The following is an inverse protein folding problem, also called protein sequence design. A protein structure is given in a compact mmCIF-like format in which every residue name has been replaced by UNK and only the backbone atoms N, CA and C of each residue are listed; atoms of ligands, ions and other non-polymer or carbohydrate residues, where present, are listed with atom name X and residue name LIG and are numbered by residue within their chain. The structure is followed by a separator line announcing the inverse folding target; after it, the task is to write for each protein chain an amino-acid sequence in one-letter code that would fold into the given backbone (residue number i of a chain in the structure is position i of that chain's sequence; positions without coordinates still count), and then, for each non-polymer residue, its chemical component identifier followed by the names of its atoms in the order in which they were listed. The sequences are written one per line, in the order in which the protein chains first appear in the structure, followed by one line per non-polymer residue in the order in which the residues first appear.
data_IF_318033775608
#
_entry.id   IF_318033775608
#
_cell.length_a   1.000
_cell.length_b   1.000
_cell.length_c   1.000
_cell.angle_alpha   90.00
_cell.angle_beta   90.00
_cell.angle_gamma   90.00
#
_symmetry.space_group_name_H-M   'P 1'
#
loop_
_entity.id
_entity.type
_entity.pdbx_description
1 polymer ?
#
# COMPACT_ATOMS: atom_id res chain seq x y z
N UNK A 1 32.64 -0.90 -8.64
CA UNK A 1 32.73 0.62 -8.75
C UNK A 1 31.46 1.29 -9.07
N UNK A 2 30.74 1.05 -10.07
CA UNK A 2 29.27 1.62 -11.00
C UNK A 2 28.39 1.17 -10.39
N UNK A 3 28.08 0.16 -9.29
CA UNK A 3 27.06 -0.37 -8.06
C UNK A 3 27.17 0.84 -6.57
N UNK A 4 28.15 1.66 -6.45
CA UNK A 4 28.91 2.35 -5.21
C UNK A 4 28.61 3.84 -5.94
N UNK A 5 29.03 4.01 -6.88
CA UNK A 5 28.07 5.45 -7.73
C UNK A 5 26.89 5.35 -7.92
N UNK A 6 25.96 4.48 -8.35
CA UNK A 6 24.70 4.23 -8.33
C UNK A 6 23.68 5.01 -6.71
N UNK A 7 24.25 4.20 -6.03
CA UNK A 7 23.83 4.27 -4.88
C UNK A 7 23.79 5.68 -3.96
N UNK A 8 24.92 6.58 -4.53
CA UNK A 8 25.01 7.51 -4.07
C UNK A 8 24.80 9.03 -5.13
N UNK A 9 23.17 8.43 -5.32
CA UNK A 9 22.26 9.33 -6.48
C UNK A 9 22.76 9.94 -7.47
N UNK A 10 24.36 9.71 -8.38
CA UNK A 10 24.81 10.24 -9.36
C UNK A 10 25.00 8.98 -10.87
N UNK A 11 23.80 9.04 -11.06
CA UNK A 11 23.38 8.68 -12.44
C UNK A 11 24.59 8.94 -13.76
N UNK A 12 24.60 10.26 -13.88
CA UNK A 12 25.61 11.05 -15.16
C UNK A 12 27.32 10.51 -14.58
N UNK A 13 27.34 10.07 -13.42
CA UNK A 13 29.04 10.10 -12.88
C UNK A 13 29.34 8.34 -13.18
N UNK A 14 27.90 7.34 -13.01
CA UNK A 14 28.06 5.94 -13.29
C UNK A 14 28.07 5.73 -14.53
N UNK A 15 27.24 6.37 -15.52
CA UNK A 15 27.26 6.55 -17.59
C UNK A 15 28.72 6.47 -17.98
N UNK A 16 29.56 7.68 -17.35
CA UNK A 16 30.91 7.47 -18.06
C UNK A 16 31.45 6.37 -17.59
N UNK A 17 31.40 6.03 -16.14
CA UNK A 17 32.30 4.73 -15.69
C UNK A 17 31.62 3.83 -16.69
N UNK A 18 30.39 3.51 -17.05
CA UNK A 18 30.14 2.26 -17.98
C UNK A 18 30.17 2.24 -19.24
N UNK A 19 30.66 3.65 -19.92
CA UNK A 19 31.02 3.88 -21.06
C UNK A 19 32.23 3.12 -21.41
N UNK A 20 33.22 3.95 -20.12
CA UNK A 20 34.81 3.29 -20.02
C UNK A 20 35.07 1.98 -20.05
N UNK A 21 33.99 0.74 -19.70
CA UNK A 21 34.35 -0.38 -19.29
C UNK A 21 34.38 -1.37 -20.97
N UNK A 22 36.21 -1.82 -20.75
CA UNK A 22 36.17 -2.63 -21.90
C UNK A 22 35.38 -3.67 -22.35
N UNK A 23 34.61 -4.38 -21.50
CA UNK A 23 33.34 -5.43 -21.73
C UNK A 23 32.41 -5.18 -20.79
N UNK A 24 30.68 -5.17 -21.25
CA UNK A 24 29.93 -5.21 -20.27
C UNK A 24 29.21 -6.22 -20.12
N UNK A 25 28.73 -6.44 -19.22
CA UNK A 25 27.83 -7.62 -18.73
C UNK A 25 26.36 -7.27 -18.40
N UNK A 26 25.64 -8.14 -17.92
CA UNK A 26 24.72 -8.28 -17.95
C UNK A 26 24.19 -7.57 -16.02
N UNK A 27 25.27 -7.80 -15.16
CA UNK A 27 25.27 -7.14 -14.26
C UNK A 27 25.70 -5.77 -14.07
N UNK A 28 26.11 -5.41 -15.03
CA UNK A 28 26.89 -3.97 -15.46
C UNK A 28 25.72 -2.89 -16.22
N UNK A 29 24.78 -3.80 -16.98
CA UNK A 29 23.76 -3.24 -18.00
C UNK A 29 22.60 -2.82 -17.03
N UNK A 30 21.95 -4.24 -16.11
CA UNK A 30 21.06 -4.13 -14.86
C UNK A 30 21.39 -2.74 -13.87
N UNK A 31 22.28 -2.60 -13.70
CA UNK A 31 22.86 -1.13 -12.32
C UNK A 31 22.60 -0.17 -13.03
N UNK A 32 23.34 -0.59 -14.21
CA UNK A 32 22.48 1.22 -14.84
C UNK A 32 20.93 1.33 -14.86
N UNK A 33 20.18 0.41 -15.40
CA UNK A 33 19.30 0.62 -15.78
C UNK A 33 18.23 0.47 -14.71
N UNK A 34 18.80 -0.18 -13.12
CA UNK A 34 18.11 0.51 -12.02
C UNK A 34 18.31 1.74 -11.76
N UNK A 35 19.98 2.09 -11.75
CA UNK A 35 19.76 3.55 -11.47
C UNK A 35 19.06 4.53 -12.06
N UNK A 36 19.20 4.42 -13.23
CA UNK A 36 18.17 5.08 -13.90
C UNK A 36 16.54 5.28 -13.77
N UNK A 37 16.45 4.34 -13.14
CA UNK A 37 14.99 4.03 -12.94
C UNK A 37 14.58 4.21 -11.10
N UNK A 38 15.56 4.53 -10.41
CA UNK A 38 15.88 5.38 -9.08
C UNK A 38 15.73 6.64 -9.84
N UNK A 39 16.49 6.73 -10.00
CA UNK A 39 16.80 8.17 -10.32
C UNK A 39 15.31 8.94 -11.40
N UNK A 40 14.18 8.38 -11.77
CA UNK A 40 13.06 8.36 -12.86
C UNK A 40 13.71 9.26 -13.74
N UNK A 41 14.74 9.10 -14.44
CA UNK A 41 15.42 9.47 -16.12
C UNK A 41 15.12 8.09 -16.31
N UNK A 42 13.56 8.00 -17.22
CA UNK A 42 13.15 7.31 -17.96
C UNK A 42 13.38 7.00 -19.30
N UNK A 43 13.82 8.16 -20.04
CA UNK A 43 14.83 8.16 -21.23
C UNK A 43 16.33 7.34 -21.36
N UNK A 44 16.63 8.05 -20.39
CA UNK A 44 18.41 7.15 -20.23
C UNK A 44 18.26 5.66 -20.01
N UNK A 45 17.02 5.44 -18.90
CA UNK A 45 16.54 3.85 -19.03
C UNK A 45 16.18 3.03 -19.85
N UNK A 46 15.25 3.86 -21.30
CA UNK A 46 15.13 3.04 -22.32
C UNK A 46 16.07 3.11 -23.02
N UNK A 47 17.46 3.99 -23.60
CA UNK A 47 18.41 3.69 -23.90
C UNK A 47 19.57 2.51 -23.43
N UNK A 48 19.61 2.41 -21.86
CA UNK A 48 20.16 1.54 -21.12
C UNK A 48 19.36 0.11 -21.69
N UNK A 49 18.28 0.09 -21.95
CA UNK A 49 17.59 -1.83 -22.26
C UNK A 49 17.65 -1.35 -23.64
N UNK A 50 17.68 -0.42 -24.54
CA UNK A 50 17.69 -0.83 -26.03
C UNK A 50 18.75 -1.43 -26.66
N UNK A 51 20.14 -0.77 -25.99
CA UNK A 51 21.57 -0.91 -25.64
C UNK A 51 21.83 -2.28 -25.29
N UNK A 52 21.44 -3.02 -24.61
CA UNK A 52 21.37 -4.33 -23.97
C UNK A 52 21.44 -5.69 -25.28
N UNK A 53 22.50 -6.59 -25.38
CA UNK A 53 22.80 -7.69 -26.12
C UNK A 53 21.72 -8.56 -25.83
N UNK A 54 21.28 -8.54 -24.67
CA UNK A 54 20.42 -10.13 -24.43
C UNK A 54 19.88 -9.10 -22.64
N UNK A 55 18.63 -9.05 -23.07
CA UNK A 55 17.24 -8.86 -21.96
C UNK A 55 16.68 -10.02 -21.62
N UNK A 56 16.93 -9.55 -20.07
CA UNK A 56 16.57 -10.99 -18.81
C UNK A 56 15.48 -10.62 -18.27
N UNK A 57 14.81 -11.15 -17.50
CA UNK A 57 13.37 -11.21 -16.85
C UNK A 57 13.53 -9.96 -15.87
N UNK A 58 14.77 -9.56 -15.42
CA UNK A 58 15.19 -8.61 -14.07
C UNK A 58 15.15 -7.08 -15.47
N UNK A 59 15.96 -7.05 -16.15
CA UNK A 59 16.22 -5.69 -17.38
C UNK A 59 14.64 -5.51 -17.35
N UNK A 60 13.68 -6.40 -17.97
CA UNK A 60 12.77 -6.02 -18.21
C UNK A 60 11.27 -5.62 -17.02
N UNK A 61 11.89 -6.26 -15.87
CA UNK A 61 11.25 -5.71 -14.84
C UNK A 61 11.78 -4.32 -14.32
N UNK A 62 12.76 -3.90 -13.88
CA UNK A 62 13.50 -2.98 -13.85
C UNK A 62 13.25 -1.48 -14.44
N UNK A 63 12.61 -2.13 -15.88
CA UNK A 63 12.53 -0.99 -16.83
C UNK A 63 10.66 -0.92 -16.90
N UNK A 64 9.97 -1.89 -16.37
CA UNK A 64 8.70 -1.60 -15.83
C UNK A 64 8.13 -0.75 -14.42
N UNK A 65 9.59 -1.54 -13.32
CA UNK A 65 8.96 -0.36 -12.72
C UNK A 65 9.50 1.20 -12.91
N UNK A 66 10.23 1.06 -13.65
CA UNK A 66 10.85 2.42 -13.85
C UNK A 66 9.44 3.95 -14.40
N UNK A 67 8.51 3.26 -15.35
CA UNK A 67 7.51 3.19 -15.86
C UNK A 67 6.13 3.66 -14.88
N UNK A 68 6.18 2.47 -13.71
CA UNK A 68 5.48 2.36 -13.54
C UNK A 68 5.19 3.93 -12.02
N UNK A 69 6.94 3.96 -11.45
CA UNK A 69 6.88 5.27 -10.75
C UNK A 69 6.98 6.50 -11.02
N UNK A 70 7.09 6.89 -12.62
CA UNK A 70 7.44 7.53 -13.83
C UNK A 70 5.82 8.10 -13.80
N UNK A 71 4.98 7.28 -13.57
CA UNK A 71 3.51 7.05 -13.61
C UNK A 71 2.93 6.82 -15.71
N UNK A 72 3.76 6.22 -16.22
CA UNK A 72 3.79 6.38 -18.02
C UNK A 72 3.06 5.00 -17.94
N UNK A 73 1.59 4.95 -17.41
CA UNK A 73 1.15 3.83 -17.64
C UNK A 73 1.02 2.92 -18.87
N UNK A 74 0.77 3.64 -19.84
CA UNK A 74 0.77 3.15 -21.62
C UNK A 74 2.01 2.21 -22.04
N UNK A 75 3.11 3.07 -21.58
CA UNK A 75 4.99 2.29 -21.88
C UNK A 75 4.58 1.17 -21.09
N UNK A 76 4.00 0.93 -19.74
CA UNK A 76 4.33 0.29 -19.02
C UNK A 76 3.38 -0.92 -19.73
N UNK A 77 2.08 -0.88 -20.16
CA UNK A 77 1.45 -2.13 -21.07
C UNK A 77 1.55 -2.69 -21.86
N UNK A 78 2.65 -1.50 -22.68
CA UNK A 78 3.34 -2.23 -23.95
C UNK A 78 4.88 -3.07 -23.78
N UNK A 79 5.45 -2.29 -22.36
CA UNK A 79 6.59 -3.32 -22.07
C UNK A 79 6.08 -4.99 -21.74
N UNK A 80 4.83 -5.06 -21.31
CA UNK A 80 4.38 -6.20 -20.71
C UNK A 80 3.95 -7.06 -22.04
N UNK A 81 3.69 -6.62 -23.01
CA UNK A 81 3.20 -7.34 -24.35
C UNK A 81 4.65 -7.68 -25.05
N UNK A 82 5.28 -6.89 -25.07
CA UNK A 82 7.05 -7.53 -25.43
C UNK A 82 7.44 -8.72 -24.58
N UNK A 83 7.27 -8.58 -23.61
CA UNK A 83 8.00 -9.52 -22.63
C UNK A 83 7.41 -10.78 -23.13
N UNK A 84 8.41 -11.67 -23.38
CA UNK A 84 8.63 -13.21 -23.82
C UNK A 84 8.22 -13.74 -22.66
N UNK A 85 8.17 -13.76 -21.39
CA UNK A 85 8.27 -14.20 -19.98
C UNK A 85 7.35 -13.62 -18.89
N UNK A 86 6.04 -13.52 -18.22
CA UNK A 86 6.01 -12.52 -17.20
C UNK A 86 5.82 -13.58 -15.90
N UNK A 87 6.00 -12.78 -14.57
CA UNK A 87 5.63 -13.70 -13.43
C UNK A 87 5.34 -12.54 -12.53
N UNK A 88 5.07 -12.88 -11.30
CA UNK A 88 4.28 -12.44 -10.35
C UNK A 88 4.93 -10.81 -10.38
N UNK A 89 6.12 -10.49 -10.01
CA UNK A 89 6.90 -9.32 -10.37
C UNK A 89 5.99 -8.29 -11.29
N UNK A 90 5.88 -8.54 -12.51
CA UNK A 90 5.55 -8.31 -13.64
C UNK A 90 3.81 -7.71 -13.53
N UNK A 91 3.22 -8.40 -13.25
CA UNK A 91 2.04 -8.39 -12.63
C UNK A 91 1.63 -7.27 -11.83
N UNK A 92 1.91 -8.01 -10.77
CA UNK A 92 2.13 -6.93 -9.44
C UNK A 92 2.44 -5.72 -10.01
N UNK A 93 3.38 -5.11 -10.31
CA UNK A 93 3.72 -3.53 -10.75
C UNK A 93 2.97 -3.27 -11.51
N UNK A 94 2.46 -4.47 -12.36
CA UNK A 94 1.45 -3.50 -13.61
C UNK A 94 0.00 -3.33 -12.63
N UNK A 95 -0.66 -4.10 -11.66
CA UNK A 95 -1.49 -3.89 -11.26
C UNK A 95 -1.70 -3.05 -10.44
N UNK A 96 -0.57 -2.40 -9.79
CA UNK A 96 -0.75 -1.28 -8.90
C UNK A 96 -0.89 0.02 -10.04
N UNK A 97 -0.79 0.21 -11.44
CA UNK A 97 -1.08 0.97 -11.45
C UNK A 97 -2.31 1.16 -12.74
N UNK A 98 -2.28 -0.15 -13.68
CA UNK A 98 -3.26 -0.43 -14.54
C UNK A 98 -4.78 -0.99 -13.70
N UNK A 99 -5.29 -1.27 -12.50
CA UNK A 99 -6.11 -1.51 -12.00
C UNK A 99 -6.81 -2.95 -12.73
N UNK A 100 -8.13 -3.17 -13.18
CA UNK A 100 -8.82 -3.87 -13.43
C UNK A 100 -8.18 -4.65 -14.71
N UNK A 101 -8.33 -3.59 -15.69
CA UNK A 101 -7.93 -4.15 -16.94
C UNK A 101 -6.41 -4.87 -16.54
N UNK A 102 -5.60 -5.01 -15.81
CA UNK A 102 -4.21 -5.61 -16.07
C UNK A 102 -4.93 -7.10 -15.41
N UNK A 103 -5.84 -6.93 -14.28
CA UNK A 103 -6.00 -7.83 -13.37
C UNK A 103 -6.84 -9.24 -14.35
N UNK A 104 -7.63 -8.48 -14.69
CA UNK A 104 -8.46 -9.65 -15.99
C UNK A 104 -7.79 -10.29 -17.01
N UNK A 105 -6.27 -9.49 -17.16
CA UNK A 105 -5.48 -10.34 -18.21
C UNK A 105 -4.63 -11.09 -17.63
N UNK A 106 -4.57 -11.00 -16.24
CA UNK A 106 -3.75 -12.26 -15.12
C UNK A 106 -4.23 -13.99 -15.62
N UNK A 107 -3.33 -14.10 -16.16
CA UNK A 107 -3.44 -15.71 -16.47
C UNK A 107 -3.84 -16.51 -15.23
N UNK A 108 -2.72 -16.37 -13.99
CA UNK A 108 -3.54 -16.90 -12.90
C UNK A 108 -3.17 -15.74 -11.64
N UNK A 109 -4.00 -15.96 -11.00
CA UNK A 109 -4.66 -14.75 -9.85
C UNK A 109 -4.06 -15.35 -8.51
N UNK A 110 -3.24 -14.66 -7.91
CA UNK A 110 -2.98 -15.39 -6.80
C UNK A 110 -3.14 -14.01 -5.55
N UNK A 111 -3.12 -14.43 -4.15
CA UNK A 111 -3.79 -13.34 -3.11
C UNK A 111 -3.19 -12.55 -3.24
N UNK A 112 -1.66 -12.74 -3.50
CA UNK A 112 -1.35 -10.97 -3.71
C UNK A 112 -1.70 -9.56 -4.62
N UNK A 113 -2.17 -10.51 -5.79
CA UNK A 113 -2.68 -9.68 -7.01
C UNK A 113 -4.51 -9.02 -6.47
N UNK A 114 -4.84 -10.13 -5.79
CA UNK A 114 -6.42 -10.04 -5.10
C UNK A 114 -6.40 -8.59 -4.35
N UNK A 115 -5.08 -8.55 -3.24
CA UNK A 115 -5.26 -7.75 -1.80
C UNK A 115 -4.52 -6.03 -2.48
N UNK A 116 -3.81 -6.65 -3.80
CA UNK A 116 -3.35 -5.80 -4.38
C UNK A 116 -4.37 -4.60 -5.15
N UNK A 117 -4.83 -5.07 -5.58
CA UNK A 117 -6.24 -4.48 -6.62
C UNK A 117 -6.84 -3.92 -5.32
N UNK A 118 -7.55 -4.69 -4.13
CA UNK A 118 -8.19 -4.18 -3.42
C UNK A 118 -7.62 -2.60 -2.80
N UNK A 119 -6.47 -3.09 -2.49
CA UNK A 119 -5.59 -1.61 -1.88
C UNK A 119 -5.60 -0.51 -2.87
N UNK A 120 -5.98 -0.87 -3.84
CA UNK A 120 -5.79 0.05 -5.59
C UNK A 120 -7.46 1.24 -5.11
N UNK A 121 -8.22 0.20 -5.26
CA UNK A 121 -9.92 0.55 -5.10
C UNK A 121 -10.09 1.30 -3.69
N UNK A 122 -9.24 0.90 -2.47
CA UNK A 122 -9.36 1.87 -1.23
C UNK A 122 -8.63 3.24 -1.42
N UNK A 123 -7.72 3.52 -2.35
CA UNK A 123 -6.78 4.60 -2.60
C UNK A 123 -7.71 5.36 -3.63
N UNK A 124 -8.47 4.81 -3.86
CA UNK A 124 -9.45 5.50 -4.50
C UNK A 124 -10.42 6.11 -4.33
N UNK A 125 -11.45 5.35 -3.75
CA UNK A 125 -12.86 5.60 -3.05
C UNK A 125 -13.42 4.38 -3.57
N UNK A 126 -13.40 3.90 -4.26
CA UNK A 126 -13.98 2.80 -5.17
C UNK A 126 -14.69 1.49 -4.67
N UNK A 127 -15.87 2.20 -3.88
CA UNK A 127 -16.11 0.83 -2.41
C UNK A 127 -17.07 -0.32 -2.51
N UNK A 128 -17.20 0.11 -4.15
CA UNK A 128 -18.55 -0.97 -4.56
C UNK A 128 -17.86 -2.17 -5.42
N UNK A 129 -16.79 -1.37 -6.18
CA UNK A 129 -15.51 -2.25 -6.90
C UNK A 129 -14.93 -2.70 -6.03
N UNK A 130 -14.46 -2.19 -5.03
CA UNK A 130 -13.55 -2.91 -3.91
C UNK A 130 -14.46 -4.31 -3.06
N UNK A 131 -15.38 -4.11 -2.77
CA UNK A 131 -16.77 -5.18 -2.40
C UNK A 131 -16.86 -6.18 -3.53
N UNK A 132 -17.42 -6.14 -4.72
CA UNK A 132 -17.61 -6.86 -5.37
C UNK A 132 -16.18 -7.85 -6.15
N UNK A 133 -15.27 -7.12 -6.09
CA UNK A 133 -13.77 -7.54 -5.83
C UNK A 133 -13.53 -8.66 -4.60
N UNK A 134 -13.90 -8.36 -3.24
CA UNK A 134 -13.72 -9.10 -2.34
C UNK A 134 -14.80 -10.03 -1.86
N UNK A 135 -15.68 -9.84 -2.84
CA UNK A 135 -16.74 -10.95 -2.90
C UNK A 135 -16.69 -12.19 -3.25
N UNK A 136 -16.28 -11.88 -4.65
CA UNK A 136 -15.11 -12.83 -5.80
C UNK A 136 -13.78 -13.50 -5.32
N UNK A 137 -13.67 -13.24 -4.35
CA UNK A 137 -12.16 -14.17 -3.77
C UNK A 137 -12.07 -15.23 -3.23
N UNK A 138 -11.96 -16.33 -4.41
CA UNK A 138 -11.69 -17.38 -3.59
C UNK A 138 -10.98 -18.13 -2.19
N UNK A 139 -10.48 -17.75 -1.92
CA UNK A 139 -9.55 -17.07 -0.32
C UNK A 139 -9.60 -16.03 -0.17
N UNK A 140 -9.57 -16.07 1.24
CA UNK A 140 -9.26 -14.88 1.68
C UNK A 140 -8.38 -14.80 2.69
N UNK A 141 -7.80 -13.86 2.86
CA UNK A 141 -6.37 -13.81 4.24
C UNK A 141 -6.56 -12.69 4.67
N UNK A 142 -6.50 -12.50 6.32
CA UNK A 142 -6.91 -11.23 7.11
C UNK A 142 -6.20 -9.60 6.33
N UNK A 143 -5.26 -9.99 5.53
CA UNK A 143 -4.58 -8.76 4.97
C UNK A 143 -5.97 -8.48 3.92
N UNK A 144 -6.51 -9.53 3.15
CA UNK A 144 -7.80 -9.09 2.05
C UNK A 144 -9.13 -8.45 3.23
N UNK A 145 -9.31 -9.07 4.29
CA UNK A 145 -10.78 -8.86 5.12
C UNK A 145 -10.43 -7.75 5.70
N UNK A 146 -8.77 -7.23 6.15
CA UNK A 146 -8.34 -5.69 7.17
C UNK A 146 -8.38 -4.74 6.03
N UNK A 147 -8.35 -4.94 4.56
CA UNK A 147 -7.88 -4.11 3.59
C UNK A 147 -9.62 -3.52 3.14
N UNK A 148 -10.84 -4.37 3.36
CA UNK A 148 -11.92 -4.07 2.89
C UNK A 148 -12.82 -2.95 4.30
N UNK A 149 -12.60 -3.84 5.27
CA UNK A 149 -12.61 -3.00 6.39
C UNK A 149 -12.41 -1.84 6.24
N UNK A 150 -10.80 -1.46 6.03
CA UNK A 150 -10.25 -0.33 5.82
C UNK A 150 -10.99 0.57 4.98
N UNK A 151 -11.37 0.19 4.02
CA UNK A 151 -12.64 0.54 3.03
C UNK A 151 -14.13 1.41 3.14
N UNK A 152 -14.58 0.15 3.82
CA UNK A 152 -15.69 0.26 4.37
C UNK A 152 -15.81 1.35 5.68
N UNK A 153 -14.81 1.33 6.37
CA UNK A 153 -14.84 2.41 7.35
C UNK A 153 -14.58 3.87 7.07
N UNK A 154 -13.23 3.84 5.90
CA UNK A 154 -13.32 5.21 5.42
C UNK A 154 -14.12 5.95 4.19
N UNK A 155 -15.23 5.11 3.94
CA UNK A 155 -16.15 5.80 3.41
C UNK A 155 -17.82 5.78 3.89
N UNK A 156 -17.37 5.39 5.50
CA UNK A 156 -18.70 5.82 5.97
C UNK A 156 -20.09 4.89 6.50
N UNK A 157 -19.44 4.02 5.65
CA UNK A 157 -20.27 2.65 5.32
C UNK A 157 -20.29 2.11 6.80
N UNK A 158 -20.50 2.40 7.95
CA UNK A 158 -19.74 1.85 9.61
C UNK A 158 -20.90 0.25 9.67
N UNK A 159 -21.89 0.43 9.01
CA UNK A 159 -23.03 -0.39 9.27
C UNK A 159 -22.63 -1.98 8.57
N UNK A 160 -21.80 -1.85 7.47
CA UNK A 160 -21.27 -3.14 6.19
C UNK A 160 -19.58 -3.03 7.09
N UNK A 161 -18.84 -2.33 7.70
CA UNK A 161 -17.67 -2.86 7.92
C UNK A 161 -18.02 -3.70 9.65
N UNK A 162 -19.25 -3.21 10.44
CA UNK A 162 -19.41 -4.11 11.38
C UNK A 162 -19.70 -5.28 10.80
N UNK A 163 -20.75 -5.67 10.41
CA UNK A 163 -20.78 -6.88 9.33
C UNK A 163 -19.60 -7.88 9.08
N UNK A 164 -18.71 -7.04 8.42
CA UNK A 164 -17.56 -7.18 8.09
C UNK A 164 -16.91 -7.95 8.95
N UNK A 165 -16.63 -6.75 9.70
CA UNK A 165 -15.58 -7.04 11.54
C UNK A 165 -16.05 -8.21 12.25
N UNK A 166 -17.65 -8.46 12.31
CA UNK A 166 -18.06 -9.57 13.01
C UNK A 166 -18.31 -10.68 11.98
N UNK A 167 -17.30 -10.95 11.18
CA UNK A 167 -17.91 -12.13 10.25
C UNK A 167 -16.34 -12.74 9.97
N UNK A 168 -15.54 -11.61 10.64
CA UNK A 168 -13.94 -11.90 10.84
C UNK A 168 -13.55 -13.52 11.54
N UNK A 169 -13.06 -14.17 11.08
CA UNK A 169 -12.39 -15.08 11.52
C UNK A 169 -11.31 -15.04 12.91
N UNK A 170 -10.34 -14.06 12.31
CA UNK A 170 -9.40 -13.56 13.22
C UNK A 170 -9.34 -12.24 13.35
N UNK A 171 -9.06 -11.41 14.54
CA UNK A 171 -8.97 -9.94 14.36
C UNK A 171 -7.67 -9.78 14.89
N UNK A 172 -6.87 -8.87 14.18
CA UNK A 172 -5.62 -8.29 14.84
C UNK A 172 -6.18 -6.54 15.22
N UNK A 173 -4.35 -6.06 15.90
CA UNK A 173 -4.97 -5.01 16.46
C UNK A 173 -5.24 -3.56 14.98
N UNK A 174 -4.97 -3.94 13.89
CA UNK A 174 -5.23 -3.06 13.07
C UNK A 174 -6.85 -3.13 12.42
N UNK A 175 -7.21 -3.95 12.31
CA UNK A 175 -8.69 -4.22 11.92
C UNK A 175 -9.81 -3.92 13.63
N UNK A 176 -9.26 -4.09 14.58
CA UNK A 176 -9.60 -3.64 15.90
C UNK A 176 -9.82 -1.92 15.48
N UNK A 177 -8.52 -1.22 15.54
CA UNK A 177 -8.42 -0.07 14.71
C UNK A 177 -9.07 0.56 14.09
N UNK A 178 -9.07 -0.08 12.95
CA UNK A 178 -9.76 0.14 11.82
C UNK A 178 -11.72 0.36 12.11
N UNK A 179 -11.66 -0.26 12.88
CA UNK A 179 -13.35 -0.63 13.37
C UNK A 179 -13.94 0.48 14.40
N UNK A 180 -12.68 1.02 15.12
CA UNK A 180 -12.66 2.06 16.05
C UNK A 180 -12.76 3.56 15.25
N UNK A 181 -12.33 3.60 14.61
CA UNK A 181 -12.01 4.65 13.21
C UNK A 181 -13.22 4.70 12.68
N UNK A 182 -13.64 3.70 12.22
CA UNK A 182 -15.38 3.68 11.75
C UNK A 182 -16.14 3.61 12.40
N UNK A 183 -16.22 3.22 13.84
CA UNK A 183 -18.17 3.88 14.49
C UNK A 183 -16.67 5.16 15.47
N UNK A 184 -15.97 5.99 15.24
CA UNK A 184 -15.65 7.21 16.24
C UNK A 184 -16.75 8.06 15.82
N UNK A 185 -17.21 8.46 14.85
CA UNK A 185 -18.10 9.30 14.84
C UNK A 185 -19.70 8.76 14.84
N UNK A 186 -20.06 7.59 15.14
CA UNK A 186 -21.48 7.15 14.76
C UNK A 186 -22.01 6.40 16.25
N UNK A 187 -20.85 5.88 16.68
CA UNK A 187 -20.97 4.65 17.45
C UNK A 187 -20.36 4.58 18.35
N UNK A 188 -19.96 5.71 19.37
CA UNK A 188 -18.75 5.34 20.81
C UNK A 188 -18.95 4.01 21.11
N UNK A 189 -19.78 4.18 21.72
CA UNK A 189 -19.61 2.60 22.64
C UNK A 189 -19.42 1.56 22.10
N UNK A 190 -20.36 0.88 20.66
CA UNK A 190 -19.34 0.02 19.76
C UNK A 190 -18.09 0.39 19.77
N UNK A 191 -17.42 1.09 19.41
CA UNK A 191 -15.72 1.47 19.37
C UNK A 191 -15.37 1.22 20.37
N UNK A 192 -15.97 1.44 22.18
CA UNK A 192 -15.45 1.11 23.31
C UNK A 192 -15.52 -0.59 23.05
N UNK A 193 -16.62 -0.92 23.13
CA UNK A 193 -16.75 -2.30 23.15
C UNK A 193 -15.47 -3.35 22.28
N UNK A 194 -15.15 -2.69 21.11
CA UNK A 194 -14.03 -3.16 20.13
C UNK A 194 -12.81 -2.97 20.85
N UNK A 195 -12.53 -1.88 21.72
CA UNK A 195 -11.27 -1.83 21.80
C UNK A 195 -11.40 -2.41 23.31
N UNK A 196 -12.10 -2.86 24.43
CA UNK A 196 -12.14 -3.61 25.45
C UNK A 196 -11.80 -4.98 24.77
N UNK A 197 -11.91 -5.54 23.61
CA UNK A 197 -12.00 -6.91 23.04
C UNK A 197 -10.67 -7.05 23.02
N UNK A 198 -10.14 -6.24 22.76
CA UNK A 198 -8.40 -6.30 22.21
C UNK A 198 -7.49 -6.87 23.31
N UNK A 199 -6.80 -8.04 22.96
CA UNK A 199 -5.71 -8.95 23.73
C UNK A 199 -4.85 -7.71 24.32
N UNK A 200 -4.34 -7.25 23.58
CA UNK A 200 -3.12 -5.86 23.62
C UNK A 200 -3.83 -4.41 22.84
N UNK A 201 -4.05 -3.79 23.77
CA UNK A 201 -4.40 -2.60 23.14
C UNK A 201 -3.06 -1.66 22.77
N UNK A 202 -3.01 -1.07 21.37
CA UNK A 202 -1.68 -0.49 21.63
C UNK A 202 -2.10 1.41 21.32
N UNK A 203 -1.41 2.48 21.38
CA UNK A 203 -1.25 3.77 21.78
C UNK A 203 -2.01 4.34 20.37
N UNK A 204 -1.89 3.55 19.47
CA UNK A 204 -2.64 3.45 18.17
C UNK A 204 -4.60 3.40 18.06
N UNK A 205 -4.69 2.31 19.13
CA UNK A 205 -5.93 2.09 19.16
C UNK A 205 -6.56 2.94 20.21
N UNK A 206 -5.58 3.20 21.15
CA UNK A 206 -6.61 3.74 22.24
C UNK A 206 -6.37 5.47 21.79
N UNK A 207 -5.92 5.93 21.02
CA UNK A 207 -5.84 7.71 20.36
C UNK A 207 -7.26 7.61 19.24
N UNK A 208 -7.01 6.27 18.60
CA UNK A 208 -8.32 6.59 18.29
C UNK A 208 -9.59 6.24 18.94
N UNK A 209 -9.71 5.65 19.79
CA UNK A 209 -10.69 5.81 20.96
C UNK A 209 -11.38 6.71 21.70
N UNK A 210 -10.02 7.50 21.84
CA UNK A 210 -9.88 8.94 22.45
C UNK A 210 -10.65 9.81 21.73
N UNK A 211 -9.84 10.04 20.38
CA UNK A 211 -10.62 10.91 19.14
C UNK A 211 -11.83 10.48 18.93
N UNK A 212 -12.94 9.07 19.21
CA UNK A 212 -14.03 9.14 19.33
C UNK A 212 -14.61 9.50 20.12
N UNK A 213 -14.73 9.56 21.29
CA UNK A 213 -15.14 10.10 22.54
C UNK A 213 -15.28 12.03 22.44
N UNK A 214 -14.25 12.19 22.26
CA UNK A 214 -14.00 14.08 22.00
C UNK A 214 -14.93 14.47 21.02
N UNK A 215 -15.26 13.82 19.83
CA UNK A 215 -15.93 14.26 19.07
C UNK A 215 -17.38 14.38 19.38
N UNK A 216 -17.97 13.54 20.59
CA UNK A 216 -19.16 13.46 21.00
C UNK A 216 -19.77 14.09 22.32
N UNK A 217 -18.62 15.11 22.57
CA UNK A 217 -18.87 15.74 23.26
C UNK A 217 -18.40 15.36 25.08
N UNK A 218 -18.22 14.00 24.93
CA UNK A 218 -17.77 13.19 26.44
C UNK A 218 -16.78 13.53 27.00
N UNK A 219 -16.56 14.14 27.87
CA UNK A 219 -14.96 14.41 28.38
C UNK A 219 -14.52 13.51 28.94
N UNK A 220 -15.33 12.92 30.08
CA UNK A 220 -14.92 12.50 31.17
C UNK A 220 -14.10 10.81 30.66
N UNK A 221 -14.81 9.72 29.87
CA UNK A 221 -14.27 8.96 29.09
C UNK A 221 -13.21 9.34 28.27
N UNK A 222 -12.78 10.12 27.09
CA UNK A 222 -11.65 10.43 26.84
C UNK A 222 -10.19 10.69 28.07
N UNK A 223 -10.70 11.46 29.58
CA UNK A 223 -9.88 11.42 30.07
C UNK A 223 -9.45 10.69 30.53
N UNK A 224 -10.19 9.40 31.14
CA UNK A 224 -9.93 8.84 31.95
C UNK A 224 -9.11 7.60 31.35
N UNK A 225 -9.29 7.51 30.00
CA UNK A 225 -8.84 6.74 28.88
C UNK A 225 -7.14 7.52 28.51
N UNK A 226 -7.33 8.76 28.56
CA UNK A 226 -6.18 9.16 28.63
C UNK A 226 -4.87 8.85 29.76
N UNK A 227 -5.73 9.18 30.93
CA UNK A 227 -4.55 9.20 31.89
C UNK A 227 -4.35 7.52 32.38
N UNK A 228 -5.21 6.78 31.74
CA UNK A 228 -4.53 5.29 31.93
C UNK A 228 -3.60 4.79 31.05
N UNK A 229 -3.12 5.65 30.03
CA UNK A 229 -2.04 4.91 29.01
C UNK A 229 -0.76 5.19 29.51
N UNK A 230 0.04 4.34 29.45
CA UNK A 230 1.26 4.09 29.99
C UNK A 230 2.58 5.40 29.54
N UNK A 231 2.24 5.34 28.14
CA UNK A 231 2.87 6.68 26.90
C UNK A 231 1.84 7.86 26.44
N UNK A 232 2.17 8.74 26.69
CA UNK A 232 1.08 10.06 26.22
C UNK A 232 2.14 10.27 25.00
N UNK A 233 1.36 10.53 24.16
CA UNK A 233 2.03 11.01 22.59
C UNK A 233 1.58 12.43 22.17
N UNK A 234 2.17 13.13 21.47
CA UNK A 234 1.61 14.57 21.18
C UNK A 234 -0.04 14.30 20.30
N UNK A 235 -0.50 13.26 19.44
CA UNK A 235 -1.28 12.44 19.33
C UNK A 235 -2.63 12.49 20.35
N UNK A 236 -1.78 11.53 21.34
CA UNK A 236 -3.06 11.16 22.48
C UNK A 236 -3.39 12.88 23.13
N UNK A 237 -2.88 13.81 23.44
CA UNK A 237 -2.72 14.99 23.96
C UNK A 237 -3.60 16.21 23.10
N UNK A 238 -3.73 16.18 21.66
CA UNK A 238 -3.86 17.20 20.68
C UNK A 238 -5.84 16.59 20.29
N UNK A 239 -6.08 15.28 20.93
CA UNK A 239 -7.06 14.33 20.95
C UNK A 239 -7.87 14.64 22.32
N UNK A 240 -7.41 14.79 23.14
CA UNK A 240 -8.12 15.22 24.57
C UNK A 240 -8.27 16.92 24.56
N UNK A 241 -7.68 17.83 23.81
CA UNK A 241 -7.79 19.24 23.96
C UNK A 241 -9.11 19.39 22.73
N UNK A 242 -8.64 18.73 21.70
CA UNK A 242 -10.29 18.74 20.70
C UNK A 242 -11.40 18.67 21.52
N UNK A 243 -11.10 17.40 22.54
CA UNK A 243 -12.42 16.76 23.50
C UNK A 243 -12.74 18.07 24.69
N UNK A 244 -12.28 19.43 24.62
CA UNK A 244 -12.40 19.78 25.45
C UNK A 244 -12.54 21.13 25.00
N UNK A 245 -12.47 21.34 23.58
CA UNK A 245 -12.51 22.70 22.97
C UNK A 245 -14.03 22.67 21.75
N UNK A 246 -14.77 21.70 22.14
CA UNK A 246 -16.09 21.47 22.19
C UNK A 246 -17.04 21.85 23.24
#
# INVERSE_FOLDING_TARGET
MVAACVHNGHPAAARHLFDLMPARDAISWNTMLSAYADAGAIAHAEEVFTGMPQRCLVSWNALLLAYARAGHVARAKQTLEEMPQTNVVTWTTLLALGGKEVFDRMPERNLVAWNTLLAAYSKQGLVEEAKELFDGMPERSLVSWTAMLVVLAGSGRVDDATRLFDAMPMRNSVSCTAMITACAARDPARAKEVFDSMPQADLVSANALIAAFARHGKVDEPKQLFDSLPEQDVFSWNALLAAYAH
#
